data_IF_960891677167
#
_entry.id   IF_960891677167
#
_cell.length_a   1.000
_cell.length_b   1.000
_cell.length_c   1.000
_cell.angle_alpha   90.00
_cell.angle_beta   90.00
_cell.angle_gamma   90.00
#
_symmetry.space_group_name_H-M   'P 1'
#
loop_
_entity.id
_entity.type
_entity.pdbx_description
1 polymer ?
#
# COMPACT_ATOMS: atom_id res chain seq x y z
N UNK A 1 -28.56 -19.88 4.39
CA UNK A 1 -26.93 -20.26 5.04
C UNK A 1 -26.85 -20.26 6.40
N UNK A 2 -26.17 -21.03 6.82
CA UNK A 2 -25.82 -21.34 8.47
C UNK A 2 -24.68 -20.98 8.75
N UNK A 3 -24.52 -19.88 9.30
CA UNK A 3 -23.17 -19.40 10.58
C UNK A 3 -22.34 -20.65 10.84
N UNK A 4 -21.92 -21.26 10.86
CA UNK A 4 -21.13 -22.00 11.82
C UNK A 4 -20.15 -21.42 12.59
N UNK A 5 -20.08 -21.62 13.63
CA UNK A 5 -19.39 -20.80 14.72
C UNK A 5 -17.93 -21.78 15.07
N UNK A 6 -17.13 -20.69 14.49
CA UNK A 6 -15.49 -21.04 14.43
C UNK A 6 -14.85 -21.61 16.12
N UNK A 7 -15.18 -20.03 16.74
CA UNK A 7 -14.98 -20.37 18.00
C UNK A 7 -15.75 -19.63 18.96
N UNK A 8 -16.25 -20.41 20.24
CA UNK A 8 -16.81 -19.98 21.07
C UNK A 8 -16.23 -19.86 22.48
N UNK A 9 -16.45 -18.89 23.36
CA UNK A 9 -16.09 -18.40 24.68
C UNK A 9 -14.00 -18.62 24.98
N UNK A 10 -13.60 -17.93 23.66
CA UNK A 10 -11.94 -18.29 23.17
C UNK A 10 -11.59 -17.40 23.82
N UNK A 11 -10.71 -17.24 24.50
CA UNK A 11 -9.08 -15.83 24.98
C UNK A 11 -8.10 -15.82 23.85
N UNK A 12 -7.94 -14.56 23.44
CA UNK A 12 -6.53 -15.06 22.99
C UNK A 12 -5.61 -13.67 23.11
N UNK A 13 -4.71 -13.97 24.09
CA UNK A 13 -3.75 -13.42 24.55
C UNK A 13 -2.41 -13.17 23.63
N UNK A 14 -1.37 -12.23 22.75
CA UNK A 14 -0.62 -12.22 22.58
C UNK A 14 0.26 -11.35 23.19
N UNK A 15 1.44 -11.31 23.56
CA UNK A 15 2.61 -10.81 23.90
C UNK A 15 3.42 -10.23 23.40
N UNK A 16 3.53 -8.75 23.12
CA UNK A 16 4.70 -7.70 22.36
C UNK A 16 5.95 -8.74 22.02
N UNK A 17 6.81 -8.23 20.90
CA UNK A 17 8.18 -9.07 20.68
C UNK A 17 7.61 -10.49 20.30
N UNK A 18 6.85 -10.96 20.31
CA UNK A 18 6.36 -12.67 19.88
C UNK A 18 6.16 -12.68 19.35
N UNK A 19 6.42 -13.91 18.05
CA UNK A 19 5.89 -14.69 17.20
C UNK A 19 5.09 -15.61 17.24
N UNK A 20 3.76 -15.76 16.97
CA UNK A 20 2.86 -17.46 16.94
C UNK A 20 2.52 -17.62 15.75
N UNK A 21 1.84 -18.79 15.22
CA UNK A 21 1.79 -19.52 14.71
C UNK A 21 0.01 -20.45 14.82
N UNK A 22 -0.82 -20.16 13.66
CA UNK A 22 -2.02 -20.72 14.06
C UNK A 22 -2.03 -22.23 13.05
N UNK A 23 -2.16 -23.32 13.76
CA UNK A 23 -1.74 -24.58 13.23
C UNK A 23 -3.51 -25.55 13.16
N UNK A 24 -3.68 -25.91 12.25
CA UNK A 24 -4.97 -27.26 12.66
C UNK A 24 -5.13 -27.38 11.24
N UNK A 25 -5.96 -28.48 11.27
CA UNK A 25 -6.25 -28.97 9.67
C UNK A 25 -6.76 -27.97 8.68
N UNK A 26 -7.02 -28.74 7.50
CA UNK A 26 -7.28 -27.23 6.43
C UNK A 26 -9.03 -27.22 6.72
N UNK A 27 -9.73 -26.05 6.52
CA UNK A 27 -11.19 -26.46 6.45
C UNK A 27 -11.59 -25.89 8.19
N UNK A 28 -11.12 -25.86 9.00
CA UNK A 28 -11.03 -25.49 10.56
C UNK A 28 -11.76 -23.78 10.85
N UNK A 29 -11.44 -23.20 9.65
CA UNK A 29 -11.49 -21.22 9.83
C UNK A 29 -10.22 -20.75 10.36
N UNK A 30 -8.99 -21.34 9.88
CA UNK A 30 -8.01 -20.50 10.15
C UNK A 30 -7.95 -19.68 9.67
N UNK A 31 -8.15 -19.04 8.26
CA UNK A 31 -8.32 -18.59 7.16
C UNK A 31 -9.82 -17.22 7.52
N UNK A 32 -10.30 -17.84 8.22
CA UNK A 32 -11.74 -16.85 8.73
C UNK A 32 -11.29 -16.31 10.03
N UNK A 33 -10.85 -16.74 10.95
CA UNK A 33 -9.99 -16.24 12.09
C UNK A 33 -9.22 -15.43 11.99
N UNK A 34 -8.44 -15.20 10.71
CA UNK A 34 -7.05 -13.92 10.38
C UNK A 34 -8.42 -13.17 10.29
N UNK A 35 -9.20 -13.59 8.72
CA UNK A 35 -9.88 -12.20 8.33
C UNK A 35 -10.83 -11.73 8.92
N UNK A 36 -10.93 -12.08 9.90
CA UNK A 36 -12.43 -11.51 11.04
C UNK A 36 -10.92 -10.84 11.69
N UNK A 37 -10.45 -11.17 12.27
CA UNK A 37 -8.97 -9.78 12.87
C UNK A 37 -8.51 -9.06 12.06
N UNK A 38 -8.22 -9.31 10.99
CA UNK A 38 -8.02 -8.28 9.61
C UNK A 38 -9.23 -7.25 9.29
N UNK A 39 -10.00 -7.45 9.09
CA UNK A 39 -11.44 -6.44 9.22
C UNK A 39 -12.25 -6.12 10.49
N UNK A 40 -11.11 -6.28 11.86
CA UNK A 40 -11.23 -5.41 12.89
C UNK A 40 -13.13 -5.80 13.55
N UNK A 41 -13.06 -6.74 12.79
CA UNK A 41 -14.26 -7.28 13.62
C UNK A 41 -14.18 -7.98 15.27
N UNK A 42 -13.05 -8.37 15.06
CA UNK A 42 -12.38 -8.47 17.00
C UNK A 42 -12.22 -7.13 17.14
N UNK A 43 -12.56 -6.58 19.09
CA UNK A 43 -11.90 -5.76 19.39
C UNK A 43 -10.51 -5.24 19.68
N UNK A 44 -9.80 -5.07 19.13
CA UNK A 44 -8.33 -4.59 19.05
C UNK A 44 -8.04 -3.35 19.96
N UNK A 45 -7.30 -3.37 20.65
CA UNK A 45 -6.61 -2.80 21.84
C UNK A 45 -6.08 -1.31 20.82
N UNK A 46 -6.06 -0.17 21.69
CA UNK A 46 -5.35 1.04 21.19
C UNK A 46 -3.79 0.85 20.84
N UNK A 47 -3.29 1.41 19.41
CA UNK A 47 -1.78 1.43 20.03
C UNK A 47 -1.42 -0.09 19.13
N UNK A 48 -1.91 -1.02 18.82
CA UNK A 48 -1.80 -2.05 17.94
C UNK A 48 -1.87 -1.77 16.49
N UNK A 49 -0.75 -1.65 15.78
CA UNK A 49 -0.91 -1.60 14.30
C UNK A 49 -1.35 -3.00 13.69
N UNK A 50 -2.00 -2.86 12.64
CA UNK A 50 -2.27 -4.48 12.38
C UNK A 50 -1.99 -4.57 10.65
N UNK A 51 -1.57 -5.31 9.98
CA UNK A 51 -0.88 -5.22 8.75
C UNK A 51 -1.58 -7.01 8.29
N UNK A 52 -2.10 -7.04 7.68
CA UNK A 52 -2.67 -8.09 6.85
C UNK A 52 -2.40 -8.31 5.43
N UNK A 53 -1.61 -9.22 5.13
CA UNK A 53 -1.51 -9.68 3.96
C UNK A 53 -2.23 -10.99 3.33
N UNK A 54 -3.09 -10.73 2.34
CA UNK A 54 -3.81 -11.44 1.50
C UNK A 54 -3.42 -13.10 0.88
N UNK A 55 -3.72 -14.33 1.09
CA UNK A 55 -2.92 -15.05 0.64
C UNK A 55 -3.59 -15.12 -0.76
N UNK A 56 -2.28 -15.38 -1.46
CA UNK A 56 -2.15 -15.19 -3.07
C UNK A 56 -2.73 -14.02 -3.35
N UNK A 57 -1.44 -13.57 -4.19
CA UNK A 57 -1.64 -12.49 -5.68
C UNK A 57 -1.89 -13.24 -6.34
N UNK A 58 -2.92 -12.88 -7.42
CA UNK A 58 -2.81 -13.63 -8.75
C UNK A 58 -1.47 -12.57 -9.16
N UNK A 59 -0.33 -13.70 -9.41
CA UNK A 59 0.68 -13.32 -9.99
C UNK A 59 0.32 -12.90 -11.70
N UNK A 60 0.70 -11.82 -12.03
CA UNK A 60 0.82 -11.62 -13.28
C UNK A 60 2.33 -11.94 -13.96
N UNK A 61 2.32 -11.05 -15.31
CA UNK A 61 3.71 -11.48 -15.69
C UNK A 61 5.03 -10.21 -15.32
N UNK A 62 4.52 -9.13 -14.51
CA UNK A 62 5.14 -8.05 -13.79
C UNK A 62 6.46 -8.63 -13.26
N UNK A 63 7.69 -7.75 -13.60
CA UNK A 63 8.76 -8.36 -12.39
C UNK A 63 8.46 -7.83 -11.52
N UNK A 64 9.49 -9.12 -10.46
CA UNK A 64 9.23 -8.82 -9.01
C UNK A 64 9.73 -7.04 -8.92
N UNK A 65 10.72 -6.77 -9.72
CA UNK A 65 11.05 -5.23 -9.34
C UNK A 65 9.91 -4.10 -9.74
N UNK A 66 9.38 -4.63 -10.67
CA UNK A 66 8.53 -3.63 -11.23
C UNK A 66 7.11 -3.58 -10.15
N UNK A 67 6.92 -4.76 -9.71
CA UNK A 67 5.60 -4.82 -8.81
C UNK A 67 6.23 -3.78 -7.41
N UNK A 68 7.71 -3.78 -7.27
CA UNK A 68 8.08 -3.42 -5.77
C UNK A 68 8.01 -1.93 -5.91
N UNK A 69 8.53 -1.18 -7.17
CA UNK A 69 8.52 0.03 -7.73
C UNK A 69 7.34 0.16 -7.40
N UNK A 70 6.24 -0.48 -8.13
CA UNK A 70 4.57 0.17 -8.44
C UNK A 70 4.00 0.08 -6.79
N UNK A 71 4.66 -0.42 -5.86
CA UNK A 71 4.09 -0.55 -4.53
C UNK A 71 4.35 0.98 -3.87
N UNK A 72 5.44 1.42 -4.07
CA UNK A 72 5.59 2.91 -3.43
C UNK A 72 5.11 4.17 -4.51
N UNK A 73 4.03 4.28 -3.47
CA UNK A 73 2.74 4.96 -3.62
C UNK A 73 3.08 6.83 -3.82
N UNK A 74 4.42 6.88 -3.29
CA UNK A 74 4.93 8.41 -3.34
C UNK A 74 6.01 8.33 -4.55
N UNK A 75 6.52 7.86 -5.07
CA UNK A 75 7.31 7.72 -6.13
C UNK A 75 6.29 7.51 -7.11
N UNK A 76 5.45 6.82 -7.43
CA UNK A 76 4.32 7.20 -8.41
C UNK A 76 3.67 8.46 -8.63
N UNK A 77 2.87 8.59 -7.45
CA UNK A 77 2.38 10.12 -7.61
C UNK A 77 3.54 10.93 -7.72
N UNK A 78 4.53 11.43 -7.17
CA UNK A 78 5.81 12.28 -8.13
C UNK A 78 6.27 11.82 -9.74
N UNK A 79 5.96 10.99 -10.32
CA UNK A 79 6.40 10.16 -11.68
C UNK A 79 5.36 10.83 -12.60
N UNK A 80 3.52 10.31 -11.71
CA UNK A 80 2.86 10.96 -12.51
C UNK A 80 2.78 12.72 -12.33
N UNK A 81 2.79 13.17 -11.60
CA UNK A 81 2.97 14.61 -11.35
C UNK A 81 3.98 15.54 -12.81
N UNK A 82 5.25 14.82 -12.70
CA UNK A 82 6.31 15.31 -13.68
C UNK A 82 5.32 15.19 -15.17
N UNK A 83 5.19 13.80 -15.30
CA UNK A 83 4.45 13.45 -16.63
C UNK A 83 3.42 14.56 -17.17
N UNK A 84 2.72 14.94 -16.02
CA UNK A 84 1.22 16.08 -16.17
C UNK A 84 2.06 17.41 -16.52
N UNK A 85 3.18 17.73 -15.73
CA UNK A 85 3.67 19.18 -15.81
C UNK A 85 4.28 18.96 -17.18
N UNK A 86 5.31 18.50 -17.54
CA UNK A 86 5.38 17.86 -19.14
C UNK A 86 4.82 17.89 -20.21
N UNK A 87 3.75 17.14 -20.18
CA UNK A 87 2.48 17.88 -20.79
C UNK A 87 1.98 18.82 -21.18
N UNK A 88 1.78 19.49 -19.78
CA UNK A 88 1.42 21.20 -19.75
C UNK A 88 1.99 21.81 -20.84
N UNK A 89 3.18 21.62 -20.47
CA UNK A 89 4.90 22.53 -21.08
C UNK A 89 4.58 22.12 -22.44
N UNK A 90 4.48 20.91 -22.66
CA UNK A 90 4.52 20.29 -24.85
C UNK A 90 2.91 21.16 -25.34
N UNK A 91 2.04 21.80 -24.69
CA UNK A 91 0.71 22.18 -24.91
C UNK A 91 1.26 23.48 -25.94
N UNK A 92 0.96 23.59 -27.49
CA UNK A 92 1.19 24.30 -28.34
C UNK A 92 -0.52 25.45 -28.17
N UNK A 93 0.60 26.40 -28.08
CA UNK A 93 0.11 28.17 -27.51
C UNK A 93 -0.02 28.42 -26.13
N UNK A 94 0.94 27.85 -25.75
CA UNK A 94 0.90 28.28 -24.03
C UNK A 94 1.60 29.66 -23.93
N UNK A 95 1.26 30.54 -22.90
CA UNK A 95 1.66 31.64 -22.55
C UNK A 95 3.00 31.97 -21.75
N UNK A 96 3.86 33.06 -22.17
CA UNK A 96 5.24 33.09 -21.45
C UNK A 96 5.12 32.76 -20.00
N UNK A 97 4.29 33.42 -19.23
CA UNK A 97 3.72 33.72 -17.62
C UNK A 97 3.56 32.13 -17.53
N UNK A 98 2.94 30.99 -18.05
CA UNK A 98 2.32 30.17 -17.92
C UNK A 98 3.52 28.99 -17.84
N UNK A 99 4.07 28.98 -19.00
CA UNK A 99 5.31 28.35 -19.13
C UNK A 99 6.54 28.21 -17.94
N UNK A 100 6.56 29.69 -17.81
CA UNK A 100 7.69 30.19 -16.41
C UNK A 100 7.12 29.76 -14.91
N UNK A 101 5.54 29.84 -14.85
CA UNK A 101 5.18 28.60 -13.52
C UNK A 101 5.16 26.92 -13.83
N UNK A 102 4.75 26.15 -15.23
CA UNK A 102 5.06 24.97 -14.84
C UNK A 102 6.75 24.46 -14.81
N UNK A 103 7.33 25.58 -15.54
CA UNK A 103 8.61 25.10 -15.30
C UNK A 103 9.66 25.60 -13.44
N UNK A 104 8.77 27.06 -13.05
CA UNK A 104 8.85 26.57 -11.45
C UNK A 104 8.60 25.12 -11.04
N UNK A 105 7.36 24.81 -10.94
CA UNK A 105 6.37 23.79 -10.39
C UNK A 105 7.62 22.10 -10.88
N UNK A 106 7.84 22.21 -11.88
CA UNK A 106 8.87 20.80 -12.08
C UNK A 106 10.21 21.15 -11.99
N UNK A 107 10.75 22.33 -11.21
CA UNK A 107 12.09 22.60 -10.86
C UNK A 107 11.95 21.87 -9.67
N UNK A 108 10.84 21.89 -8.86
CA UNK A 108 10.50 22.08 -7.26
C UNK A 108 10.24 20.43 -7.01
N UNK A 109 9.40 19.90 -7.85
CA UNK A 109 9.23 18.52 -8.32
C UNK A 109 10.65 17.74 -8.21
N UNK A 110 11.88 17.96 -9.13
CA UNK A 110 12.81 17.57 -9.42
C UNK A 110 13.58 17.75 -8.02
N UNK A 111 13.51 18.96 -7.67
CA UNK A 111 14.48 19.08 -6.01
C UNK A 111 13.92 18.35 -4.77
N UNK A 112 12.37 17.65 -5.09
CA UNK A 112 11.50 16.74 -4.00
C UNK A 112 12.42 15.37 -4.07
N UNK A 113 12.61 14.91 -5.91
CA UNK A 113 13.04 13.86 -6.20
C UNK A 113 14.35 13.14 -5.34
N UNK A 114 15.25 14.01 -6.14
CA UNK A 114 16.46 13.97 -5.41
C UNK A 114 16.81 14.00 -3.76
N UNK A 115 16.39 14.63 -3.44
CA UNK A 115 16.06 14.93 -1.52
C UNK A 115 15.51 13.47 -1.49
N UNK A 116 14.79 12.79 -2.31
CA UNK A 116 14.09 11.77 -1.59
C UNK A 116 14.98 10.16 -1.97
N UNK A 117 16.50 10.63 -2.90
CA UNK A 117 17.09 9.80 -3.54
C UNK A 117 16.34 8.50 -4.38
N UNK A 118 15.25 8.77 -4.74
CA UNK A 118 14.35 8.12 -5.98
C UNK A 118 15.10 7.83 -7.15
N UNK A 119 16.25 8.27 -7.56
CA UNK A 119 16.50 8.59 -8.86
C UNK A 119 18.01 6.85 -8.68
N UNK A 120 17.63 6.30 -7.43
CA UNK A 120 18.14 4.94 -8.07
C UNK A 120 17.47 3.30 -7.88
#
# INVERSE_FOLDING_TARGET
>A
MLFRQLLSSADLTLAYGRRYGLVGRNGIGKTTLISMISSGQLRIPAGITLLSVEQEVVGDDTRVIDAVLASDSRRQAMLEKEHVLQARLNKENISEAEKNKWNDELSKLYAEMEHLQLDK
#
